data_IF_526620167587
#
_entry.id   IF_526620167587
#
_cell.length_a   1.000
_cell.length_b   1.000
_cell.length_c   1.000
_cell.angle_alpha   90.00
_cell.angle_beta   90.00
_cell.angle_gamma   90.00
#
_symmetry.space_group_name_H-M   'P 1'
#
loop_
_entity.id
_entity.type
_entity.pdbx_description
1 polymer ?
#
# COMPACT_ATOMS: atom_id res chain seq x y z
N UNK A 1 -0.26 9.37 23.39
CA UNK A 1 -0.47 7.98 22.11
C UNK A 1 -0.23 6.73 23.50
N UNK A 2 -1.08 5.91 23.12
CA UNK A 2 -1.73 4.74 23.84
C UNK A 2 -0.23 3.67 23.46
N UNK A 3 0.32 2.93 24.09
CA UNK A 3 1.34 1.63 23.81
C UNK A 3 0.63 0.85 22.31
N UNK A 4 2.00 0.97 21.43
CA UNK A 4 1.56 -0.15 20.67
C UNK A 4 2.17 -1.37 20.83
N UNK A 5 1.42 -2.38 20.60
CA UNK A 5 1.24 -3.49 21.10
C UNK A 5 1.68 -4.15 19.82
N UNK A 6 3.10 -4.60 19.38
CA UNK A 6 3.16 -4.57 18.51
C UNK A 6 2.84 -6.49 17.67
N UNK A 7 3.42 -6.87 18.90
CA UNK A 7 2.98 -8.80 19.24
C UNK A 7 1.14 -9.02 19.30
N UNK A 8 1.06 -8.03 19.47
CA UNK A 8 -1.14 -8.16 19.44
C UNK A 8 -1.67 -7.60 18.13
N UNK A 9 -0.93 -6.99 17.25
CA UNK A 9 -1.06 -6.36 15.98
C UNK A 9 -0.77 -6.94 14.98
N UNK A 10 0.18 -7.65 15.51
CA UNK A 10 0.88 -8.69 14.15
C UNK A 10 0.40 -10.47 13.97
N UNK A 11 -0.34 -10.26 14.99
CA UNK A 11 -0.99 -11.63 15.48
C UNK A 11 -2.50 -11.28 14.95
N UNK A 12 -3.19 -10.20 15.17
CA UNK A 12 -4.35 -9.75 14.21
C UNK A 12 -4.14 -9.61 12.57
N UNK A 13 -3.20 -9.56 12.00
CA UNK A 13 -2.55 -9.15 10.89
C UNK A 13 -2.60 -10.50 10.45
N UNK A 14 -1.92 -11.43 10.68
CA UNK A 14 -1.33 -12.62 10.48
C UNK A 14 -3.03 -13.47 9.96
N UNK A 15 -3.96 -13.25 11.42
CA UNK A 15 -5.08 -14.03 11.43
C UNK A 15 -6.38 -13.48 10.49
N UNK A 16 -5.94 -12.31 10.04
CA UNK A 16 -6.94 -11.56 9.30
C UNK A 16 -6.67 -11.36 7.82
N UNK A 17 -5.44 -11.72 7.52
CA UNK A 17 -4.63 -12.21 5.92
C UNK A 17 -5.41 -10.89 5.42
N UNK A 18 -5.21 -9.73 5.47
CA UNK A 18 -5.43 -8.75 5.10
C UNK A 18 -5.03 -8.53 3.38
N UNK A 19 -6.13 -7.94 2.16
CA UNK A 19 -5.62 -7.88 1.22
C UNK A 19 -5.10 -6.41 1.31
N UNK A 20 -3.71 -6.07 0.95
CA UNK A 20 -2.93 -5.37 0.82
C UNK A 20 -2.81 -4.63 -0.75
N UNK A 21 -3.42 -3.81 -1.02
CA UNK A 21 -2.93 -3.49 -2.43
C UNK A 21 -1.83 -2.36 -2.71
N UNK A 22 -0.66 -2.43 -3.68
CA UNK A 22 0.71 -2.03 -3.48
C UNK A 22 0.61 -1.10 -4.50
N UNK A 23 0.98 0.05 -4.77
CA UNK A 23 1.51 1.26 -5.76
C UNK A 23 2.80 1.27 -5.55
N UNK A 24 4.16 0.43 -5.95
CA UNK A 24 5.44 0.64 -5.44
C UNK A 24 6.31 1.12 -7.14
N UNK A 25 7.50 0.99 -6.45
CA UNK A 25 8.04 1.24 -7.60
C UNK A 25 9.08 -0.48 -8.10
N UNK A 26 8.97 -0.19 -9.39
CA UNK A 26 9.57 -1.96 -9.61
C UNK A 26 10.27 -2.87 -9.32
N UNK A 27 11.33 -1.71 -8.73
CA UNK A 27 12.45 -2.41 -8.28
C UNK A 27 12.56 -3.06 -6.63
N UNK A 28 11.63 -2.89 -6.10
CA UNK A 28 10.83 -3.09 -4.81
C UNK A 28 9.88 -4.00 -4.44
N UNK A 29 9.36 -4.31 -5.88
CA UNK A 29 7.84 -4.88 -5.75
C UNK A 29 7.65 -6.34 -5.55
N UNK A 30 8.95 -7.12 -5.72
CA UNK A 30 9.30 -8.45 -5.01
C UNK A 30 9.59 -8.51 -3.99
N UNK A 31 10.55 -7.64 -3.18
CA UNK A 31 10.71 -7.22 -1.80
C UNK A 31 9.56 -7.14 -0.73
N UNK A 32 8.98 -6.00 -1.25
CA UNK A 32 7.72 -5.44 -1.12
C UNK A 32 7.01 -6.80 -0.49
N UNK A 33 6.37 -7.50 -1.29
CA UNK A 33 4.97 -8.74 -1.66
C UNK A 33 5.60 -9.81 -0.61
N UNK A 34 7.32 -9.78 -0.84
CA UNK A 34 7.81 -11.05 0.33
C UNK A 34 7.90 -10.44 1.61
N UNK A 35 7.85 -9.86 1.75
CA UNK A 35 7.83 -8.98 3.25
C UNK A 35 6.15 -9.08 3.97
N UNK A 36 5.24 -8.85 2.80
CA UNK A 36 4.23 -8.62 3.31
C UNK A 36 3.11 -10.19 3.64
N UNK A 37 3.81 -11.08 2.65
CA UNK A 37 3.54 -12.57 2.83
C UNK A 37 4.20 -12.65 4.34
N UNK A 38 5.27 -12.59 4.28
CA UNK A 38 5.97 -12.81 5.97
C UNK A 38 5.27 -12.71 7.09
N UNK A 39 4.77 -11.59 7.01
CA UNK A 39 4.40 -11.35 7.90
C UNK A 39 2.89 -11.33 8.23
N UNK A 40 2.16 -11.88 7.27
CA UNK A 40 0.59 -12.69 6.88
C UNK A 40 -0.67 -11.73 6.27
N UNK A 41 -0.18 -10.48 5.58
CA UNK A 41 -0.94 -9.89 4.84
C UNK A 41 -0.95 -10.48 3.48
N UNK A 42 -1.71 -10.49 2.19
CA UNK A 42 -2.01 -11.16 0.97
C UNK A 42 -1.53 -9.89 0.09
N UNK A 43 0.08 -9.54 -0.52
CA UNK A 43 0.14 -8.37 -1.26
C UNK A 43 -0.72 -8.62 -2.52
N UNK A 44 -0.88 -7.59 -3.54
CA UNK A 44 -1.25 -7.55 -4.86
C UNK A 44 -0.73 -6.12 -5.05
N UNK A 45 -0.07 -5.67 -6.64
CA UNK A 45 0.93 -4.99 -6.82
C UNK A 45 -0.26 -4.66 -8.26
N UNK A 46 -1.15 -3.73 -7.84
CA UNK A 46 -1.42 -3.17 -9.06
C UNK A 46 -1.57 -1.80 -8.79
N UNK A 47 -1.22 -0.98 -9.63
CA UNK A 47 -1.09 0.17 -9.84
C UNK A 47 -1.71 0.57 -11.25
N UNK A 48 -3.04 -0.15 -12.12
CA UNK A 48 -3.36 0.78 -12.84
C UNK A 48 -4.49 1.69 -12.85
N UNK A 49 -4.26 2.67 -13.51
CA UNK A 49 -5.28 3.92 -12.93
C UNK A 49 -6.79 3.73 -13.36
N UNK A 50 -7.15 2.59 -14.08
CA UNK A 50 -8.84 2.22 -14.25
C UNK A 50 -8.74 1.34 -13.47
N UNK A 51 -8.11 0.91 -12.61
CA UNK A 51 -8.68 -0.05 -11.97
C UNK A 51 -8.57 -0.10 -10.09
N UNK A 52 -7.42 1.21 -10.03
CA UNK A 52 -6.86 1.22 -8.88
C UNK A 52 -8.00 1.56 -7.83
N UNK A 53 -8.73 2.44 -7.77
CA UNK A 53 -10.25 2.56 -7.17
C UNK A 53 -11.38 1.50 -6.41
N UNK A 54 -11.96 0.88 -7.83
CA UNK A 54 -12.01 -0.46 -7.57
C UNK A 54 -12.02 -1.28 -6.93
N UNK A 55 -9.89 -1.81 -7.33
CA UNK A 55 -9.51 -2.61 -6.19
C UNK A 55 -9.40 -2.11 -4.70
N UNK A 56 -8.98 -0.79 -4.26
CA UNK A 56 -8.86 -0.43 -3.38
C UNK A 56 -10.21 -0.92 -2.25
N UNK A 57 -11.50 -0.40 -2.71
CA UNK A 57 -12.49 -0.67 -1.83
C UNK A 57 -12.56 -2.55 -1.58
N UNK A 58 -11.80 -3.67 -2.44
CA UNK A 58 -11.75 -4.99 -1.58
C UNK A 58 -10.83 -4.33 -0.98
N UNK A 59 -9.44 -3.70 -0.78
CA UNK A 59 -8.37 -3.99 -0.24
C UNK A 59 -8.44 -3.59 1.10
N UNK A 60 -7.82 -4.31 2.56
CA UNK A 60 -7.94 -4.25 3.96
C UNK A 60 -7.03 -2.94 3.49
N UNK A 61 -6.00 -2.74 3.36
CA UNK A 61 -5.60 -1.75 3.34
C UNK A 61 -4.46 -1.25 2.03
N UNK A 62 -3.72 0.07 1.82
CA UNK A 62 -3.17 0.50 0.53
C UNK A 62 -1.62 1.27 1.02
N UNK A 63 -0.75 1.03 0.01
CA UNK A 63 0.66 1.14 0.32
C UNK A 63 1.42 1.69 -1.28
N UNK A 64 2.25 2.61 -0.47
CA UNK A 64 2.54 3.28 -1.95
C UNK A 64 3.73 3.52 -1.76
N UNK A 65 4.54 3.72 -2.54
CA UNK A 65 6.07 4.10 -2.65
C UNK A 65 6.06 4.61 -4.18
N UNK A 66 6.46 6.02 -3.65
CA UNK A 66 7.20 6.57 -5.09
C UNK A 66 8.31 6.61 -5.01
N UNK A 67 9.43 5.63 -4.87
CA UNK A 67 10.70 5.54 -5.33
C UNK A 67 11.09 6.12 -7.05
N UNK A 68 10.29 5.32 -7.50
CA UNK A 68 10.68 5.93 -9.43
C UNK A 68 9.44 5.84 -10.12
N UNK A 69 8.34 6.65 -9.59
CA UNK A 69 6.84 6.96 -9.63
C UNK A 69 6.70 6.97 -11.16
N UNK A 70 5.59 6.91 -11.45
CA UNK A 70 5.35 7.12 -13.43
C UNK A 70 4.41 8.10 -13.30
N UNK A 71 3.45 8.55 -14.76
CA UNK A 71 2.29 9.17 -14.46
C UNK A 71 1.28 8.29 -13.86
N UNK A 72 1.34 6.73 -14.65
CA UNK A 72 0.14 6.33 -14.35
C UNK A 72 0.11 5.62 -12.69
N UNK A 73 1.29 5.52 -11.88
CA UNK A 73 0.92 5.55 -10.83
C UNK A 73 0.94 6.13 -10.15
N UNK A 74 0.89 7.59 -10.45
CA UNK A 74 0.60 8.57 -9.86
C UNK A 74 -1.53 8.83 -9.73
N UNK A 75 -1.72 8.83 -10.53
CA UNK A 75 -3.54 8.90 -11.20
C UNK A 75 -3.62 7.79 -10.38
N UNK A 76 -3.26 6.25 -10.22
CA UNK A 76 -3.65 5.14 -9.54
C UNK A 76 -3.29 5.60 -8.00
N UNK A 77 -2.68 5.96 -7.61
CA UNK A 77 -2.42 6.53 -6.35
C UNK A 77 -3.48 7.43 -6.07
N UNK A 78 -3.66 8.39 -6.51
CA UNK A 78 -4.78 9.34 -6.63
C UNK A 78 -6.20 8.65 -6.69
N UNK A 79 -6.10 7.75 -7.15
CA UNK A 79 -8.05 7.26 -7.05
C UNK A 79 -7.67 5.96 -6.33
N UNK A 80 -6.71 5.53 -5.74
CA UNK A 80 -6.78 4.58 -4.74
C UNK A 80 -7.09 5.07 -3.00
N UNK A 81 -6.46 6.60 -2.94
CA UNK A 81 -6.31 7.01 -2.00
C UNK A 81 -7.82 7.50 -2.17
N UNK A 82 -8.36 7.80 -2.37
CA UNK A 82 -9.91 8.90 -2.78
C UNK A 82 -10.33 7.34 -2.45
N UNK A 83 -10.92 6.14 -2.79
CA UNK A 83 -11.08 5.06 -2.32
C UNK A 83 -11.23 4.53 -1.12
N UNK A 84 -9.69 4.37 -0.81
CA UNK A 84 -9.43 4.01 0.38
C UNK A 84 -9.88 4.94 1.84
N UNK A 85 -9.83 6.24 1.59
CA UNK A 85 -10.16 7.52 2.62
C UNK A 85 -11.83 7.20 2.57
N UNK A 86 -12.65 7.09 1.22
CA UNK A 86 -14.22 7.07 1.53
C UNK A 86 -14.41 5.76 2.38
N UNK A 87 -13.95 4.85 2.38
CA UNK A 87 -14.01 3.53 3.08
C UNK A 87 -13.80 3.37 4.31
N UNK A 88 -13.46 4.81 4.89
CA UNK A 88 -12.10 4.40 6.20
C UNK A 88 -11.08 3.87 6.22
N UNK A 89 -10.56 3.20 5.10
CA UNK A 89 -9.33 2.52 5.34
C UNK A 89 -7.95 2.95 5.71
N UNK A 90 -7.10 2.08 6.29
CA UNK A 90 -5.60 2.86 6.38
C UNK A 90 -4.67 2.44 4.94
N UNK A 91 -3.87 3.64 4.95
CA UNK A 91 -3.06 3.50 3.98
C UNK A 91 -1.60 4.38 4.31
N UNK A 92 -0.72 3.94 3.67
CA UNK A 92 1.07 4.60 3.86
C UNK A 92 1.46 5.20 2.73
N UNK A 93 2.10 6.27 2.55
CA UNK A 93 2.76 6.67 1.61
C UNK A 93 4.33 7.15 2.13
N UNK A 94 5.05 6.03 0.99
CA UNK A 94 6.70 6.03 1.47
C UNK A 94 6.77 7.38 0.17
N UNK A 95 7.25 8.67 0.39
CA UNK A 95 7.82 9.14 -0.91
C UNK A 95 9.24 9.05 -1.44
N UNK A 96 9.89 8.16 -0.31
CA UNK A 96 11.03 7.87 -0.83
C UNK A 96 12.45 9.33 0.18
N UNK A 97 13.22 9.56 -1.31
CA UNK A 97 13.76 10.91 -1.08
C UNK A 97 13.35 11.87 -1.49
N UNK A 98 11.97 12.18 -0.94
CA UNK A 98 11.20 13.70 -1.17
C UNK A 98 12.28 14.86 -0.39
N UNK A 99 12.83 16.07 -1.45
CA UNK A 99 13.62 16.69 -1.20
C UNK A 99 15.02 16.74 -1.18
N UNK A 100 15.33 15.37 -1.57
CA UNK A 100 16.39 14.74 -2.57
C UNK A 100 16.85 14.84 -3.93
N UNK A 101 15.85 14.70 -4.41
CA UNK A 101 15.25 14.39 -5.89
C UNK A 101 13.67 15.23 -6.34
N UNK A 102 13.64 15.49 -7.55
CA UNK A 102 12.68 16.01 -7.87
C UNK A 102 11.54 15.71 -8.83
N UNK A 103 10.31 15.54 -7.91
CA UNK A 103 9.52 14.83 -8.34
C UNK A 103 8.16 15.58 -8.81
#
# INVERSE_FOLDING_TARGET
MTDLDLSSAHARLRASNPLIQCITNTVVQQFSANVLLAVGASPAMLDHDADAAQFAHLAGGLLINFGTATNQQFLAADAAIEAVTADAKPWVLDPVSIGAADF
#
